data_IF_189868318473
#
_entry.id   IF_189868318473
#
_cell.length_a   1.000
_cell.length_b   1.000
_cell.length_c   1.000
_cell.angle_alpha   90.00
_cell.angle_beta   90.00
_cell.angle_gamma   90.00
#
_symmetry.space_group_name_H-M   'P 1'
#
loop_
_entity.id
_entity.type
_entity.pdbx_description
1 polymer ?
#
# COMPACT_ATOMS: atom_id res chain seq x y z
N UNK A 1 -73.56 -34.78 -29.92
CA UNK A 1 -73.47 -33.32 -29.60
C UNK A 1 -72.51 -33.66 -28.30
N UNK A 2 -70.85 -33.95 -29.03
CA UNK A 2 -70.05 -34.01 -27.80
C UNK A 2 -68.97 -32.88 -27.65
N UNK A 3 -69.29 -32.61 -25.97
CA UNK A 3 -68.99 -31.56 -25.56
C UNK A 3 -67.08 -31.95 -24.89
N UNK A 4 -65.93 -31.17 -25.60
CA UNK A 4 -64.55 -31.14 -25.58
C UNK A 4 -64.27 -30.66 -23.79
N UNK A 5 -63.88 -31.26 -22.82
CA UNK A 5 -63.64 -30.82 -21.95
C UNK A 5 -62.32 -30.30 -21.79
N UNK A 6 -61.79 -28.98 -21.92
CA UNK A 6 -60.71 -28.43 -22.23
C UNK A 6 -59.86 -28.21 -20.44
N UNK A 7 -58.69 -29.32 -19.80
CA UNK A 7 -57.96 -29.18 -19.31
C UNK A 7 -57.00 -28.10 -18.71
N UNK A 8 -57.06 -27.68 -17.88
CA UNK A 8 -56.11 -26.14 -17.60
C UNK A 8 -54.75 -26.69 -17.35
N UNK A 9 -53.62 -26.56 -18.58
CA UNK A 9 -52.62 -26.44 -18.33
C UNK A 9 -51.79 -25.39 -17.24
N UNK A 10 -51.49 -26.19 -15.76
CA UNK A 10 -50.92 -25.63 -15.05
C UNK A 10 -49.50 -25.48 -15.40
N UNK A 11 -49.13 -23.86 -15.29
CA UNK A 11 -47.71 -23.39 -15.76
C UNK A 11 -47.03 -23.83 -14.29
N UNK A 12 -46.50 -24.60 -13.67
CA UNK A 12 -45.35 -24.41 -12.94
C UNK A 12 -44.30 -23.77 -12.83
N UNK A 13 -44.03 -22.21 -12.81
CA UNK A 13 -43.23 -21.45 -12.98
C UNK A 13 -42.05 -22.43 -11.86
N UNK A 14 -41.04 -22.97 -12.39
CA UNK A 14 -39.49 -23.12 -11.47
C UNK A 14 -38.98 -21.36 -11.51
N UNK A 15 -39.10 -20.89 -10.12
CA UNK A 15 -37.87 -20.43 -9.59
C UNK A 15 -36.71 -20.98 -9.67
N UNK A 16 -36.26 -20.63 -10.80
CA UNK A 16 -34.73 -20.89 -10.35
C UNK A 16 -33.82 -19.91 -9.40
N UNK A 17 -33.44 -20.47 -8.63
CA UNK A 17 -32.56 -19.53 -7.42
C UNK A 17 -32.03 -19.16 -7.97
N UNK A 18 -31.85 -18.09 -8.30
CA UNK A 18 -30.51 -16.65 -8.33
C UNK A 18 -29.56 -17.13 -7.69
N UNK A 19 -28.25 -16.23 -8.74
CA UNK A 19 -27.00 -16.90 -8.30
C UNK A 19 -27.11 -16.25 -6.69
N UNK A 20 -26.79 -17.04 -5.75
CA UNK A 20 -26.59 -16.80 -4.08
C UNK A 20 -25.19 -15.83 -4.43
N UNK A 21 -26.20 -14.85 -3.64
CA UNK A 21 -24.87 -14.01 -3.87
C UNK A 21 -24.05 -14.29 -2.89
N UNK A 22 -22.74 -14.49 -3.01
CA UNK A 22 -21.54 -15.02 -2.18
C UNK A 22 -21.22 -13.85 -1.21
N UNK A 23 -20.85 -14.09 0.15
CA UNK A 23 -21.49 -13.45 1.05
C UNK A 23 -20.51 -12.52 0.96
N UNK A 24 -20.25 -11.31 0.45
CA UNK A 24 -19.43 -10.62 -0.38
C UNK A 24 -18.33 -10.10 1.50
N UNK A 25 -18.89 -10.04 1.85
CA UNK A 25 -17.88 -10.03 3.63
C UNK A 25 -17.14 -11.01 3.95
N UNK A 26 -17.38 -12.44 2.83
CA UNK A 26 -16.59 -13.49 3.37
C UNK A 26 -15.59 -13.39 2.61
N UNK A 27 -15.33 -13.09 1.14
CA UNK A 27 -14.94 -13.00 0.26
C UNK A 27 -13.68 -11.76 0.78
N UNK A 28 -14.51 -10.54 0.99
CA UNK A 28 -13.14 -9.20 1.53
C UNK A 28 -12.23 -9.84 2.88
N UNK A 29 -13.23 -10.79 3.63
CA UNK A 29 -12.14 -11.36 4.63
C UNK A 29 -10.80 -12.31 4.08
N UNK A 30 -11.44 -13.26 3.74
CA UNK A 30 -10.25 -13.87 2.84
C UNK A 30 -9.19 -12.79 2.03
N UNK A 31 -9.41 -11.90 1.24
CA UNK A 31 -8.74 -11.05 0.96
C UNK A 31 -7.72 -10.36 2.15
N UNK A 32 -8.58 -10.21 3.02
CA UNK A 32 -7.84 -8.90 4.38
C UNK A 32 -6.99 -10.23 5.33
N UNK A 33 -7.14 -11.08 5.09
CA UNK A 33 -6.59 -12.63 5.66
C UNK A 33 -4.75 -12.72 5.05
N UNK A 34 -5.11 -12.92 3.53
CA UNK A 34 -4.07 -12.71 2.92
C UNK A 34 -3.46 -11.45 2.93
N UNK A 35 -3.54 -10.44 2.75
CA UNK A 35 -3.05 -8.50 2.72
C UNK A 35 -2.25 -8.77 4.30
N UNK A 36 -2.85 -9.14 5.33
CA UNK A 36 -2.75 -8.65 6.71
C UNK A 36 -1.07 -10.18 6.89
N UNK A 37 -1.31 -11.14 6.53
CA UNK A 37 -0.35 -12.15 6.19
C UNK A 37 1.05 -12.13 5.26
N UNK A 38 0.51 -11.52 4.57
CA UNK A 38 1.49 -10.88 3.51
C UNK A 38 2.30 -9.74 4.10
N UNK A 39 1.89 -8.85 4.86
CA UNK A 39 2.36 -7.88 5.36
C UNK A 39 3.61 -8.10 6.44
N UNK A 40 2.77 -8.81 7.52
CA UNK A 40 3.61 -9.59 8.64
C UNK A 40 4.95 -10.47 8.11
N UNK A 41 4.38 -10.86 6.83
CA UNK A 41 5.77 -11.64 6.75
C UNK A 41 6.99 -10.64 5.88
N UNK A 42 6.40 -9.78 5.06
CA UNK A 42 7.11 -8.75 4.21
C UNK A 42 7.80 -7.79 5.91
N UNK A 43 7.29 -7.55 6.86
CA UNK A 43 7.96 -6.61 7.37
C UNK A 43 9.15 -7.60 8.54
N UNK A 44 8.17 -8.87 8.40
CA UNK A 44 9.82 -9.92 9.36
C UNK A 44 10.47 -10.29 8.29
N UNK A 45 10.72 -10.27 7.31
CA UNK A 45 11.67 -10.48 6.25
C UNK A 45 13.08 -9.22 6.07
N UNK A 46 12.21 -8.07 6.06
CA UNK A 46 12.30 -6.89 5.88
C UNK A 46 13.03 -6.04 7.06
N UNK A 47 13.13 -7.07 8.39
CA UNK A 47 13.56 -6.03 9.71
C UNK A 47 12.74 -4.44 9.89
N UNK A 48 11.92 -4.41 9.45
CA UNK A 48 11.54 -2.74 9.51
C UNK A 48 10.21 -2.99 10.57
N UNK A 49 9.59 -1.83 10.90
CA UNK A 49 8.21 -1.71 12.21
C UNK A 49 7.54 -0.57 10.90
N UNK A 50 6.10 -1.09 11.98
CA UNK A 50 5.08 -0.38 10.92
C UNK A 50 4.55 0.74 11.37
N UNK A 51 4.24 1.30 10.79
CA UNK A 51 3.09 2.55 11.50
C UNK A 51 1.87 3.07 10.67
N UNK A 52 1.21 3.22 11.57
CA UNK A 52 -0.38 3.69 11.12
C UNK A 52 -0.34 5.33 11.02
N UNK A 53 -1.51 5.84 9.71
CA UNK A 53 -1.66 7.39 9.72
C UNK A 53 -1.54 7.89 10.75
N UNK A 54 -2.29 7.48 11.88
CA UNK A 54 -2.04 8.48 13.29
C UNK A 54 -0.81 8.34 14.23
N UNK A 55 -0.28 7.33 13.86
CA UNK A 55 1.14 7.36 14.71
C UNK A 55 2.07 8.18 13.64
N UNK A 56 2.30 8.12 12.62
CA UNK A 56 3.06 8.88 11.58
C UNK A 56 2.51 10.55 11.55
N UNK A 57 1.56 10.87 11.80
CA UNK A 57 1.07 12.11 12.03
C UNK A 57 1.28 12.76 13.37
N UNK A 58 0.86 11.83 14.42
CA UNK A 58 2.07 12.57 15.74
C UNK A 58 3.06 12.53 15.63
N UNK A 59 3.78 11.96 14.78
CA UNK A 59 5.68 12.14 14.46
C UNK A 59 5.96 13.04 14.12
N UNK A 60 4.80 13.52 12.83
CA UNK A 60 4.93 14.80 12.19
C UNK A 60 4.54 15.96 12.83
N UNK A 61 3.61 15.70 13.95
CA UNK A 61 3.12 16.36 14.56
C UNK A 61 3.97 17.08 15.70
N UNK A 62 4.80 16.46 16.69
CA UNK A 62 5.74 16.67 17.71
C UNK A 62 7.15 17.58 17.20
N UNK A 63 7.19 17.65 15.45
CA UNK A 63 8.54 17.60 15.04
C UNK A 63 9.52 17.12 15.01
N UNK A 64 9.58 15.72 15.16
CA UNK A 64 10.50 14.76 15.40
C UNK A 64 11.77 14.56 13.90
N UNK A 65 12.55 14.77 14.30
CA UNK A 65 13.34 14.98 12.53
C UNK A 65 13.14 13.44 12.25
N UNK A 66 12.92 13.06 11.31
CA UNK A 66 13.21 12.21 10.45
C UNK A 66 13.34 12.26 8.90
N UNK A 67 13.63 11.46 8.10
CA UNK A 67 13.23 11.12 6.33
C UNK A 67 12.20 10.77 6.01
N UNK A 68 11.34 11.27 5.46
CA UNK A 68 10.20 10.20 5.17
C UNK A 68 10.09 10.70 3.30
N UNK A 69 10.26 9.26 2.93
CA UNK A 69 9.77 9.02 1.72
C UNK A 69 9.08 8.34 0.79
N UNK A 70 8.73 8.88 0.16
CA UNK A 70 7.55 8.70 -1.59
C UNK A 70 7.83 7.80 -1.92
N UNK A 71 7.65 6.50 -1.96
CA UNK A 71 8.30 5.41 -2.83
C UNK A 71 7.36 5.12 -4.89
N UNK A 72 6.13 6.51 -4.65
CA UNK A 72 5.92 6.70 -5.96
C UNK A 72 5.99 6.40 -6.97
N UNK A 73 5.65 6.67 -8.50
CA UNK A 73 6.09 7.66 -9.68
C UNK A 73 6.17 8.86 -9.57
N UNK A 74 7.23 9.81 -9.66
CA UNK A 74 7.83 11.42 -9.88
C UNK A 74 6.22 12.00 -10.53
N UNK A 75 6.09 11.49 -11.81
CA UNK A 75 4.77 12.52 -12.56
C UNK A 75 3.53 12.02 -12.41
N UNK A 76 3.64 10.28 -12.37
CA UNK A 76 2.00 9.76 -12.04
C UNK A 76 1.80 9.71 -11.06
N UNK A 77 2.28 10.21 -9.40
CA UNK A 77 1.65 10.33 -8.04
C UNK A 77 2.17 11.27 -7.71
N UNK A 78 3.84 11.61 -7.35
CA UNK A 78 4.39 12.29 -5.87
C UNK A 78 4.17 13.51 -6.22
N UNK A 79 4.49 13.90 -7.90
CA UNK A 79 3.94 14.99 -7.93
C UNK A 79 2.69 16.29 -7.74
N UNK A 80 1.70 15.35 -7.78
CA UNK A 80 0.43 15.44 -8.18
C UNK A 80 -0.26 15.80 -6.43
N UNK A 81 0.27 14.67 -5.38
CA UNK A 81 0.33 14.52 -4.00
C UNK A 81 1.34 13.83 -3.18
N UNK A 82 1.57 14.26 -2.21
CA UNK A 82 2.28 13.71 -1.47
C UNK A 82 2.19 13.82 0.05
N UNK A 83 2.81 13.59 1.18
CA UNK A 83 2.53 13.68 2.56
C UNK A 83 3.37 14.68 3.06
N UNK A 84 3.24 15.80 3.63
CA UNK A 84 3.86 17.22 4.11
C UNK A 84 5.83 16.40 4.06
N UNK A 85 6.67 17.53 3.78
CA UNK A 85 7.88 17.17 3.94
C UNK A 85 8.38 16.25 3.60
N UNK A 86 7.79 15.19 2.35
CA UNK A 86 8.18 13.58 2.03
C UNK A 86 8.72 14.14 0.48
N UNK A 87 10.20 13.22 0.53
CA UNK A 87 11.07 13.62 -0.25
C UNK A 87 10.94 11.96 -1.50
N UNK A 88 10.92 11.98 -2.59
CA UNK A 88 10.49 11.62 -3.92
C UNK A 88 11.78 10.25 -4.29
N UNK A 89 11.34 8.87 -3.82
CA UNK A 89 12.33 8.28 -4.56
C UNK A 89 12.02 6.65 -5.00
N UNK A 90 11.24 6.23 -6.44
CA UNK A 90 10.93 5.37 -6.85
C UNK A 90 11.82 3.99 -6.47
N UNK A 91 10.56 3.02 -6.24
CA UNK A 91 10.96 1.73 -5.96
C UNK A 91 10.19 0.56 -7.10
N UNK A 92 10.89 -0.03 -7.40
CA UNK A 92 9.71 -1.34 -8.06
C UNK A 92 8.96 -2.26 -7.22
N UNK A 93 7.17 -2.54 -7.96
CA UNK A 93 6.67 -3.40 -7.27
C UNK A 93 7.35 -4.22 -6.77
N UNK A 94 7.69 -5.17 -7.79
CA UNK A 94 8.37 -6.66 -7.86
C UNK A 94 9.50 -6.52 -6.85
N UNK A 95 10.11 -7.63 -6.35
CA UNK A 95 10.75 -8.06 -5.06
C UNK A 95 11.94 -7.38 -5.59
N UNK A 96 12.83 -6.70 -4.75
CA UNK A 96 14.25 -5.88 -5.45
C UNK A 96 15.57 -6.78 -4.48
N UNK A 97 15.82 -7.77 -5.11
CA UNK A 97 16.79 -8.25 -4.57
C UNK A 97 18.37 -8.05 -4.72
N UNK A 98 18.19 -7.32 -5.48
CA UNK A 98 19.54 -6.75 -6.49
C UNK A 98 19.60 -5.13 -6.57
N UNK A 99 20.16 -4.06 -6.47
CA UNK A 99 19.75 -3.12 -7.41
C UNK A 99 19.68 -2.96 -8.85
N UNK A 100 18.63 -2.47 -8.92
CA UNK A 100 18.53 -2.03 -10.94
C UNK A 100 17.95 -0.87 -10.60
N UNK A 101 19.13 0.20 -11.51
CA UNK A 101 18.79 1.92 -11.76
C UNK A 101 17.67 1.79 -12.65
N UNK A 102 17.08 0.56 -13.72
CA UNK A 102 16.37 0.97 -14.21
C UNK A 102 14.68 0.56 -13.83
N UNK A 103 14.57 0.14 -12.59
CA UNK A 103 13.41 0.26 -11.55
C UNK A 103 13.22 1.34 -10.87
N UNK A 104 14.33 2.02 -10.60
CA UNK A 104 14.47 2.89 -9.67
C UNK A 104 14.53 4.58 -10.71
N UNK A 105 13.82 4.79 -11.74
CA UNK A 105 14.09 5.69 -12.34
C UNK A 105 15.90 6.64 -12.64
N UNK A 106 16.44 5.46 -13.09
CA UNK A 106 17.55 5.97 -13.28
C UNK A 106 18.91 5.95 -12.00
N UNK A 107 17.77 6.18 -10.48
CA UNK A 107 19.13 6.02 -9.61
C UNK A 107 19.59 5.51 -8.75
N UNK A 108 20.50 5.12 -8.57
CA UNK A 108 21.53 4.11 -7.86
C UNK A 108 21.42 4.33 -6.44
N UNK A 109 21.64 3.04 -5.79
CA UNK A 109 22.03 2.88 -4.13
C UNK A 109 22.61 3.98 -3.63
N UNK A 110 23.70 4.40 -4.08
CA UNK A 110 24.41 5.87 -3.45
C UNK A 110 23.45 7.23 -3.40
N UNK A 111 22.82 7.47 -4.57
CA UNK A 111 21.26 8.15 -4.85
C UNK A 111 20.32 7.89 -3.33
N UNK A 112 19.78 6.73 -3.34
CA UNK A 112 19.22 6.25 -2.12
C UNK A 112 19.92 6.73 -0.32
N UNK A 113 21.13 6.24 -0.75
CA UNK A 113 21.60 6.59 0.70
C UNK A 113 22.01 8.20 0.81
N UNK A 114 22.29 8.94 -0.05
CA UNK A 114 22.62 10.57 -0.18
C UNK A 114 21.15 10.91 -0.01
N UNK A 115 19.50 10.21 0.20
CA UNK A 115 18.79 11.08 0.23
C UNK A 115 18.65 10.65 1.72
N UNK A 116 18.66 9.54 2.14
CA UNK A 116 18.70 9.57 3.35
C UNK A 116 19.20 9.87 4.87
N UNK A 117 20.67 10.36 4.36
CA UNK A 117 21.62 10.74 5.00
C UNK A 117 22.55 9.66 5.41
N UNK A 118 23.73 10.65 6.24
CA UNK A 118 24.67 10.34 7.02
C UNK A 118 24.64 9.17 8.52
N UNK A 119 23.37 9.89 8.98
CA UNK A 119 22.98 9.21 10.36
C UNK A 119 22.08 8.13 10.33
N UNK A 120 22.57 6.97 10.83
CA UNK A 120 21.93 5.75 10.33
C UNK A 120 20.91 5.88 11.56
N UNK A 121 20.70 6.28 12.69
CA UNK A 121 19.93 6.50 13.80
C UNK A 121 18.92 7.01 13.20
N UNK A 122 18.79 8.19 12.29
CA UNK A 122 17.73 9.18 12.17
C UNK A 122 16.34 8.06 11.84
N UNK A 123 15.44 8.16 12.49
CA UNK A 123 14.46 7.46 11.48
C UNK A 123 13.90 8.10 10.62
N UNK A 124 13.94 6.49 9.44
CA UNK A 124 13.12 6.66 7.94
C UNK A 124 11.62 6.21 7.92
N UNK A 125 11.39 6.70 7.27
CA UNK A 125 9.60 6.19 7.24
C UNK A 125 9.62 6.21 6.12
N UNK A 126 9.04 5.05 5.15
CA UNK A 126 8.55 4.92 3.64
C UNK A 126 7.02 4.30 3.52
N UNK A 127 7.14 5.17 2.19
CA UNK A 127 5.12 4.87 1.92
C UNK A 127 5.35 5.05 0.42
N UNK A 128 4.08 4.13 0.35
CA UNK A 128 3.62 4.25 -1.36
C UNK A 128 1.71 4.72 -1.13
N UNK A 129 1.45 3.71 -2.18
CA UNK A 129 -0.15 4.17 -2.44
C UNK A 129 -1.01 3.54 -1.52
N UNK A 130 -0.87 2.07 -1.12
CA UNK A 130 -1.80 1.45 -0.15
C UNK A 130 -1.26 0.35 0.16
N UNK A 131 -1.90 -0.25 0.91
CA UNK A 131 -1.47 -1.94 1.67
C UNK A 131 -0.60 -2.48 0.89
N UNK A 132 -1.46 -3.24 -0.13
CA UNK A 132 -0.76 -3.96 -1.25
C UNK A 132 0.29 -3.17 -1.98
N UNK A 133 0.67 -2.15 -2.13
CA UNK A 133 1.61 -1.88 -2.57
C UNK A 133 3.62 -2.31 -2.10
N UNK A 134 3.89 -2.55 -2.91
CA UNK A 134 5.32 -3.54 -2.55
C UNK A 134 6.31 -2.58 -2.39
N UNK A 135 6.32 -1.39 -2.98
CA UNK A 135 6.95 -0.13 -3.27
C UNK A 135 7.64 -0.25 -1.96
N UNK A 136 6.67 -0.02 -0.76
CA UNK A 136 7.64 0.76 0.35
C UNK A 136 8.29 -0.31 1.20
N UNK A 137 7.70 -1.55 0.52
CA UNK A 137 8.35 -2.35 1.37
C UNK A 137 9.78 -2.59 0.73
N UNK A 138 10.26 -2.76 -0.20
CA UNK A 138 11.57 -2.71 -1.12
C UNK A 138 12.57 -1.80 -0.51
N UNK A 139 11.48 0.00 -0.40
CA UNK A 139 12.60 0.93 0.18
C UNK A 139 13.03 0.79 1.57
N UNK A 140 11.61 -0.19 2.12
CA UNK A 140 12.24 -0.16 3.47
C UNK A 140 13.23 -1.48 3.99
N UNK A 141 13.59 -2.57 3.63
CA UNK A 141 14.28 -3.40 3.25
C UNK A 141 15.56 -3.58 2.72
N UNK A 142 15.60 -2.19 1.77
CA UNK A 142 16.76 -1.69 1.39
C UNK A 142 17.25 -0.55 2.23
N UNK A 143 16.55 0.13 3.09
CA UNK A 143 17.05 1.17 3.94
C UNK A 143 17.97 0.67 4.98
N UNK A 144 17.39 -1.05 5.39
CA UNK A 144 17.68 -1.84 6.48
C UNK A 144 19.26 -2.75 6.14
N UNK A 145 18.89 -2.72 4.69
CA UNK A 145 20.16 -3.76 4.34
C UNK A 145 21.28 -2.24 4.49
N UNK A 146 21.22 -1.06 4.33
CA UNK A 146 21.89 -0.12 4.04
C UNK A 146 22.73 0.67 5.53
N UNK A 147 21.90 -0.29 6.38
CA UNK A 147 22.05 -0.21 8.24
C UNK A 147 21.69 0.53 8.55
N UNK A 148 20.31 1.50 8.04
CA UNK A 148 19.45 2.31 8.83
C UNK A 148 18.69 0.91 10.32
N UNK A 149 19.02 1.72 11.52
CA UNK A 149 18.54 1.31 12.58
C UNK A 149 17.08 1.44 13.22
N UNK A 150 16.61 2.81 12.47
CA UNK A 150 14.87 3.13 12.93
C UNK A 150 14.30 2.93 11.41
N UNK A 151 13.93 2.13 10.85
CA UNK A 151 13.35 2.48 9.57
C UNK A 151 11.94 1.65 9.55
N UNK A 152 10.57 2.53 9.54
CA UNK A 152 9.62 2.42 9.54
C UNK A 152 8.94 1.93 8.14
N UNK A 153 7.65 1.18 8.08
CA UNK A 153 6.88 1.46 6.90
C UNK A 153 6.04 2.04 7.30
N UNK A 154 5.04 2.79 6.13
CA UNK A 154 3.49 3.43 6.33
C UNK A 154 3.06 2.65 5.44
N UNK A 155 2.35 1.32 5.59
CA UNK A 155 1.35 0.97 4.56
C UNK A 155 0.55 1.08 4.19
N UNK A 156 -0.08 1.51 5.01
CA UNK A 156 -1.92 2.23 4.07
C UNK A 156 -1.72 3.99 3.07
N UNK A 157 -0.32 3.87 3.47
CA UNK A 157 0.41 5.54 2.62
C UNK A 157 -0.46 6.17 2.13
N UNK A 158 -0.51 7.06 1.28
CA UNK A 158 -1.18 7.98 0.60
C UNK A 158 -2.75 7.57 1.23
N UNK A 159 -3.48 6.50 0.55
CA UNK A 159 -5.03 6.30 0.70
C UNK A 159 -5.23 6.23 1.85
N UNK A 160 -4.75 5.78 3.24
CA UNK A 160 -4.99 5.71 4.43
C UNK A 160 -4.27 7.32 5.13
N UNK A 161 -3.66 7.77 4.41
CA UNK A 161 -3.80 9.53 4.75
C UNK A 161 -4.53 10.19 4.50
N UNK A 162 -5.26 10.12 3.62
CA UNK A 162 -6.18 10.97 2.52
C UNK A 162 -7.43 10.20 3.42
N UNK A 163 -7.73 9.46 3.99
CA UNK A 163 -8.96 8.82 4.35
C UNK A 163 -9.27 9.57 5.97
N UNK A 164 -7.99 9.40 6.22
CA UNK A 164 -7.77 9.88 7.66
C UNK A 164 -7.80 11.94 7.56
N UNK A 165 -8.17 12.41 6.87
CA UNK A 165 -8.30 13.63 6.30
C UNK A 165 -7.56 14.80 6.65
N UNK A 166 -6.23 13.86 6.66
CA UNK A 166 -4.84 14.74 7.00
C UNK A 166 -4.32 15.39 5.22
N UNK A 167 -3.58 16.73 5.86
CA UNK A 167 -3.01 17.25 4.59
C UNK A 167 -2.12 16.63 3.60
N UNK A 168 -2.44 17.18 2.60
CA UNK A 168 -1.67 16.86 1.82
C UNK A 168 -0.29 18.11 0.95
N UNK A 169 0.61 17.98 0.12
CA UNK A 169 1.44 18.71 -0.57
C UNK A 169 1.16 18.05 -1.67
N UNK A 170 1.75 19.26 -3.01
CA UNK A 170 1.82 18.96 -4.36
C UNK A 170 3.07 19.71 -4.98
N UNK A 171 3.53 19.54 -5.64
CA UNK A 171 4.82 20.19 -6.10
C UNK A 171 4.30 21.60 -7.21
N UNK A 172 4.94 22.42 -6.92
CA UNK A 172 4.55 23.76 -7.53
C UNK A 172 4.74 23.79 -9.21
#
# INVERSE_FOLDING_TARGET
>A
MKIRQLAPAILCCFLLPGPAIADDKFEAETAKEAEAIKLARDTQAGAYQLLTAAELKKMLDEGKPMVLVDTMPYDASYRKEHLPGAKQFLFPIARMSAWDTKETDGRTEADFTALLGADKDKPVVVYCGFVKCTRSDNAAAWARKLGYTQVYRFPGGLFAWKGAGFPLEAVK
#
